data_IF_134574681155
#
_entry.id   IF_134574681155
#
_cell.length_a   1.000
_cell.length_b   1.000
_cell.length_c   1.000
_cell.angle_alpha   90.00
_cell.angle_beta   90.00
_cell.angle_gamma   90.00
#
_symmetry.space_group_name_H-M   'P 1'
#
loop_
_entity.id
_entity.type
_entity.pdbx_description
1 polymer ?
#
# COMPACT_ATOMS: atom_id res chain seq x y z
N UNK A 1 -24.98 1.77 -2.28
CA UNK A 1 -24.47 1.24 -3.16
C UNK A 1 -23.58 -0.49 -2.77
N UNK A 2 -23.99 -1.48 -3.92
CA UNK A 2 -23.48 -2.52 -3.74
C UNK A 2 -22.40 -2.89 -3.69
N UNK A 3 -21.27 -3.37 -2.88
CA UNK A 3 -19.83 -3.71 -2.72
C UNK A 3 -19.87 -5.14 -2.66
N UNK A 4 -18.85 -5.61 -3.12
CA UNK A 4 -18.10 -6.95 -3.23
C UNK A 4 -16.69 -6.69 -2.98
N UNK A 5 -16.20 -7.43 -1.61
CA UNK A 5 -14.78 -7.83 -1.05
C UNK A 5 -14.19 -8.97 -1.01
N UNK A 6 -13.60 -8.88 -2.54
CA UNK A 6 -12.61 -10.48 -2.96
C UNK A 6 -11.66 -10.45 -2.30
N UNK A 7 -11.49 -11.54 -1.45
CA UNK A 7 -10.34 -12.06 -0.27
C UNK A 7 -10.70 -11.76 1.10
N UNK A 8 -12.18 -11.03 1.29
CA UNK A 8 -12.94 -11.25 2.70
C UNK A 8 -11.99 -12.33 3.78
N UNK A 9 -11.73 -13.09 3.63
CA UNK A 9 -10.81 -14.28 4.70
C UNK A 9 -9.31 -14.31 4.71
N UNK A 10 -8.97 -12.62 3.95
CA UNK A 10 -7.15 -12.74 4.40
C UNK A 10 -7.31 -11.33 5.62
N UNK A 11 -5.85 -11.58 5.24
CA UNK A 11 -5.60 -10.37 6.59
C UNK A 11 -5.85 -9.26 5.79
N UNK A 12 -5.58 -9.02 4.76
CA UNK A 12 -5.94 -7.09 3.70
C UNK A 12 -7.46 -7.17 4.00
N UNK A 13 -7.78 -8.45 3.82
CA UNK A 13 -9.54 -8.69 4.12
C UNK A 13 -10.34 -8.34 4.88
N UNK A 14 -9.90 -8.66 5.89
CA UNK A 14 -10.20 -8.08 7.48
C UNK A 14 -9.95 -6.33 8.09
N UNK A 15 -8.27 -5.95 7.23
CA UNK A 15 -8.65 -4.69 7.58
C UNK A 15 -9.17 -3.89 6.45
N UNK A 16 -9.75 -4.18 5.75
CA UNK A 16 -10.65 -3.51 4.53
C UNK A 16 -12.25 -3.43 5.17
N UNK A 17 -12.40 -4.55 5.89
CA UNK A 17 -13.83 -4.62 6.70
C UNK A 17 -14.10 -3.50 7.70
N UNK A 18 -13.01 -3.59 8.23
CA UNK A 18 -12.55 -2.39 9.63
C UNK A 18 -12.48 -1.27 9.30
N UNK A 19 -11.75 -0.80 8.01
CA UNK A 19 -11.72 0.28 7.24
C UNK A 19 -13.06 1.06 6.41
N UNK A 20 -13.54 -0.02 6.20
CA UNK A 20 -15.04 -0.07 5.37
C UNK A 20 -16.05 0.88 6.23
N UNK A 21 -15.98 -0.04 7.65
CA UNK A 21 -17.10 0.20 8.73
C UNK A 21 -16.57 1.75 9.67
N UNK A 22 -15.32 2.13 9.15
CA UNK A 22 -14.47 3.26 10.18
C UNK A 22 -15.02 4.35 8.82
N UNK A 23 -15.08 4.57 7.81
CA UNK A 23 -15.17 5.59 6.85
C UNK A 23 -16.57 5.38 6.60
N UNK A 24 -17.46 4.42 6.53
CA UNK A 24 -18.88 4.69 7.06
C UNK A 24 -19.48 4.97 5.24
N UNK A 25 -19.18 4.23 4.45
CA UNK A 25 -19.24 4.24 3.13
C UNK A 25 -20.69 4.11 2.90
N UNK A 26 -21.70 4.50 1.98
CA UNK A 26 -22.86 3.86 1.15
C UNK A 26 -23.09 2.56 1.11
N UNK A 27 -22.73 1.77 1.71
CA UNK A 27 -23.12 0.38 1.71
C UNK A 27 -24.75 0.20 1.98
N UNK A 28 -25.11 -0.52 0.77
CA UNK A 28 -26.59 -1.23 0.48
C UNK A 28 -26.50 -2.17 1.26
N UNK A 29 -25.50 -2.79 0.58
CA UNK A 29 -24.87 -4.91 0.28
C UNK A 29 -23.68 -4.78 0.11
N UNK A 30 -23.26 -5.73 1.11
CA UNK A 30 -21.70 -6.15 0.86
C UNK A 30 -21.57 -7.35 0.91
N UNK A 31 -20.77 -8.07 -0.57
CA UNK A 31 -20.63 -9.18 -0.82
C UNK A 31 -19.54 -10.03 -0.26
N UNK A 32 -18.93 -10.80 0.53
CA UNK A 32 -17.73 -11.29 0.95
C UNK A 32 -17.60 -12.77 0.22
N UNK A 33 -16.77 -12.20 -0.32
CA UNK A 33 -16.11 -13.26 -1.68
C UNK A 33 -14.86 -13.96 -1.42
N UNK A 34 -14.87 -15.55 -1.15
CA UNK A 34 -13.15 -16.10 -1.14
C UNK A 34 -13.65 -17.31 -1.78
N UNK A 35 -12.20 -17.90 -1.49
CA UNK A 35 -12.21 -19.25 -2.35
C UNK A 35 -12.97 -20.00 -1.81
N UNK A 36 -13.43 -21.57 -2.89
CA UNK A 36 -14.04 -22.48 -2.91
C UNK A 36 -13.96 -23.01 -0.81
N UNK A 37 -12.96 -22.94 -0.18
CA UNK A 37 -12.77 -23.54 0.81
C UNK A 37 -13.24 -22.62 1.71
N UNK A 38 -13.80 -21.31 2.14
CA UNK A 38 -13.98 -20.32 2.84
C UNK A 38 -16.14 -20.17 2.73
N UNK A 39 -16.42 -20.60 1.56
CA UNK A 39 -17.79 -20.34 1.41
C UNK A 39 -19.07 -20.85 2.77
N UNK A 40 -19.13 -20.25 2.50
CA UNK A 40 -20.43 -21.00 3.80
C UNK A 40 -20.38 -19.72 5.50
N UNK A 41 -18.58 -19.75 5.65
CA UNK A 41 -18.34 -19.14 6.31
C UNK A 41 -18.65 -18.14 6.69
N UNK A 42 -19.20 -17.18 8.26
CA UNK A 42 -19.61 -16.40 8.99
C UNK A 42 -18.47 -15.35 9.45
N UNK A 43 -18.65 -14.16 8.71
CA UNK A 43 -17.81 -12.73 9.08
C UNK A 43 -19.04 -12.02 9.71
N UNK A 44 -19.03 -11.39 11.14
CA UNK A 44 -19.56 -10.44 11.64
C UNK A 44 -18.77 -8.96 10.90
N UNK A 45 -19.90 -8.24 10.26
CA UNK A 45 -19.91 -6.45 10.03
C UNK A 45 -20.98 -5.64 9.89
N UNK A 46 -21.04 -4.29 10.97
CA UNK A 46 -21.51 -4.07 11.58
C UNK A 46 -22.39 -4.37 12.39
N UNK A 47 -22.39 -5.50 13.17
CA UNK A 47 -23.39 -5.94 13.89
C UNK A 47 -24.05 -6.92 13.39
N UNK A 48 -24.04 -7.30 11.84
CA UNK A 48 -24.83 -8.05 10.49
C UNK A 48 -23.96 -9.83 10.35
N UNK A 49 -24.18 -10.56 10.53
CA UNK A 49 -23.53 -12.14 9.98
C UNK A 49 -23.72 -11.89 8.66
N UNK A 50 -22.38 -11.79 7.63
CA UNK A 50 -22.34 -12.05 6.52
C UNK A 50 -22.06 -13.77 6.19
N UNK A 51 -22.26 -14.13 5.24
CA UNK A 51 -21.67 -15.57 4.73
C UNK A 51 -21.01 -14.95 3.74
N UNK A 52 -19.83 -15.92 3.55
CA UNK A 52 -18.74 -15.63 1.97
C UNK A 52 -19.31 -16.67 0.95
N UNK A 53 -19.54 -16.15 -0.06
CA UNK A 53 -19.90 -16.35 -1.25
C UNK A 53 -18.77 -16.72 -2.03
N UNK A 54 -19.09 -17.48 -3.23
CA UNK A 54 -18.15 -17.84 -4.58
C UNK A 54 -18.08 -16.66 -5.75
N UNK A 55 -17.19 -16.43 -5.91
CA UNK A 55 -16.80 -15.90 -7.04
C UNK A 55 -17.76 -15.56 -7.87
N UNK A 56 -18.21 -16.86 -9.35
CA UNK A 56 -19.31 -16.57 -9.78
C UNK A 56 -20.53 -15.81 -9.34
N UNK A 57 -20.90 -16.46 -7.88
CA UNK A 57 -21.96 -15.99 -7.40
C UNK A 57 -21.96 -14.40 -7.19
N UNK A 58 -20.67 -13.66 -7.36
CA UNK A 58 -20.76 -12.33 -6.58
C UNK A 58 -20.74 -11.65 -8.24
N UNK A 59 -20.18 -12.31 -9.48
CA UNK A 59 -20.65 -11.59 -10.55
C UNK A 59 -22.15 -11.44 -11.21
N UNK A 60 -22.89 -12.74 -11.00
CA UNK A 60 -23.96 -12.47 -10.85
C UNK A 60 -25.03 -11.87 -10.19
N UNK A 61 -24.40 -11.27 -8.56
CA UNK A 61 -24.74 -10.06 -7.95
C UNK A 61 -24.33 -8.56 -8.61
N UNK A 62 -23.94 -8.54 -9.34
CA UNK A 62 -23.33 -7.22 -10.59
C UNK A 62 -23.55 -6.17 -9.52
N UNK A 63 -22.14 -6.22 -8.88
CA UNK A 63 -22.06 -5.13 -7.44
C UNK A 63 -21.52 -3.99 -8.51
N UNK A 64 -21.60 -3.08 -7.54
CA UNK A 64 -21.11 -1.36 -8.59
C UNK A 64 -19.58 -1.44 -8.35
N UNK A 65 -18.89 -2.02 -7.13
CA UNK A 65 -17.79 -1.39 -7.01
C UNK A 65 -17.04 -3.04 -6.12
N UNK A 66 -15.70 -3.68 -6.46
CA UNK A 66 -15.44 -4.61 -6.03
C UNK A 66 -13.89 -4.42 -6.05
N UNK A 67 -13.56 -4.71 -4.28
CA UNK A 67 -12.24 -4.46 -4.12
C UNK A 67 -11.70 -6.30 -3.96
N UNK A 68 -10.43 -6.06 -4.67
CA UNK A 68 -9.77 -7.33 -4.40
C UNK A 68 -9.12 -6.96 -4.21
N UNK A 69 -8.40 -8.58 -3.08
CA UNK A 69 -7.31 -8.97 -2.31
C UNK A 69 -7.06 -10.54 -2.30
N UNK A 70 -7.11 -10.85 -2.95
CA UNK A 70 -7.21 -11.82 -3.50
C UNK A 70 -5.99 -12.83 -4.51
N UNK A 71 -4.93 -11.83 -4.72
CA UNK A 71 -3.38 -12.26 -5.39
C UNK A 71 -3.92 -12.11 -6.91
N UNK A 72 -2.50 -12.43 -7.25
CA UNK A 72 -2.64 -11.51 -8.90
C UNK A 72 -3.14 -12.38 -10.13
N UNK A 73 -3.36 -13.97 -10.02
CA UNK A 73 -3.68 -14.81 -10.27
C UNK A 73 -5.08 -14.59 -11.02
N UNK A 74 -5.80 -14.51 -9.48
CA UNK A 74 -7.52 -14.36 -9.08
C UNK A 74 -7.61 -12.87 -9.94
N UNK A 75 -7.11 -11.98 -10.14
CA UNK A 75 -7.66 -10.80 -10.34
C UNK A 75 -7.65 -10.95 -11.71
N UNK A 76 -6.52 -11.30 -12.43
CA UNK A 76 -6.00 -11.63 -13.81
C UNK A 76 -7.60 -11.96 -14.24
N UNK A 77 -7.93 -13.53 -14.03
CA UNK A 77 -9.25 -14.33 -14.42
C UNK A 77 -10.28 -13.63 -13.94
N UNK A 78 -10.73 -12.79 -13.15
CA UNK A 78 -11.84 -12.69 -12.27
C UNK A 78 -11.90 -11.13 -12.63
N UNK A 79 -11.16 -10.07 -12.39
CA UNK A 79 -11.52 -8.72 -12.54
C UNK A 79 -12.56 -8.35 -13.70
N UNK A 80 -12.05 -9.05 -15.37
CA UNK A 80 -12.45 -8.67 -16.36
C UNK A 80 -13.91 -8.95 -16.38
N UNK A 81 -14.51 -10.55 -15.79
CA UNK A 81 -15.71 -10.74 -15.57
C UNK A 81 -16.69 -9.82 -15.15
N UNK A 82 -16.07 -9.34 -13.96
CA UNK A 82 -16.85 -8.28 -13.32
C UNK A 82 -16.90 -6.92 -14.11
N UNK A 83 -15.56 -6.44 -14.74
CA UNK A 83 -15.96 -5.66 -15.43
C UNK A 83 -17.07 -5.49 -16.56
N UNK A 84 -17.00 -6.64 -17.57
CA UNK A 84 -18.16 -6.80 -18.47
C UNK A 84 -19.50 -7.00 -17.57
N UNK A 85 -19.89 -7.24 -16.35
CA UNK A 85 -21.18 -6.54 -16.02
C UNK A 85 -21.29 -5.50 -15.16
N UNK A 86 -20.17 -4.99 -15.57
CA UNK A 86 -20.78 -3.53 -15.18
C UNK A 86 -20.45 -2.90 -13.76
N UNK A 87 -19.41 -3.53 -13.31
CA UNK A 87 -18.46 -3.51 -11.87
C UNK A 87 -17.39 -2.79 -12.30
N UNK A 88 -17.02 -1.77 -11.28
CA UNK A 88 -15.57 -1.37 -11.13
C UNK A 88 -15.10 -1.54 -10.11
N UNK A 89 -13.66 -2.15 -10.56
CA UNK A 89 -12.61 -3.04 -9.39
C UNK A 89 -11.68 -2.20 -9.06
N UNK A 90 -11.74 -2.14 -7.91
CA UNK A 90 -9.99 -1.70 -7.28
C UNK A 90 -9.67 -2.85 -6.93
N UNK A 91 -8.00 -3.14 -7.58
CA UNK A 91 -7.45 -4.14 -7.45
C UNK A 91 -6.31 -3.93 -6.52
N UNK A 92 -5.96 -4.30 -5.75
CA UNK A 92 -4.52 -4.75 -4.53
C UNK A 92 -3.39 -5.44 -4.82
N UNK A 93 -3.61 -6.47 -5.68
CA UNK A 93 -2.80 -7.20 -6.52
C UNK A 93 -1.39 -6.35 -7.45
N UNK A 94 -0.74 -7.04 -7.68
CA UNK A 94 0.61 -6.23 -8.45
C UNK A 94 -0.20 -6.41 -10.23
N UNK A 95 -1.17 -7.48 -10.74
CA UNK A 95 -1.28 -7.76 -11.75
C UNK A 95 -1.43 -6.55 -12.81
N UNK A 96 -2.08 -5.39 -12.62
CA UNK A 96 -2.70 -4.72 -13.73
C UNK A 96 -1.92 -3.09 -13.00
N UNK A 97 -0.62 -3.29 -12.44
CA UNK A 97 -0.10 -1.56 -11.96
C UNK A 97 0.40 -1.24 -12.65
N UNK A 98 1.50 -2.23 -13.62
CA UNK A 98 2.17 -1.86 -14.81
C UNK A 98 1.46 -2.09 -16.54
N UNK A 99 0.41 -2.24 -16.23
CA UNK A 99 -0.67 -2.57 -17.25
C UNK A 99 -1.11 -0.73 -17.89
N UNK A 100 -0.44 -0.13 -19.09
CA UNK A 100 -0.22 1.06 -19.70
C UNK A 100 -1.95 1.56 -19.52
N UNK A 101 -3.16 0.83 -19.96
CA UNK A 101 -4.19 1.30 -20.14
C UNK A 101 -4.93 1.24 -18.18
N UNK A 102 -4.43 0.45 -17.48
CA UNK A 102 -4.83 0.87 -16.13
C UNK A 102 -4.23 1.79 -14.94
N UNK A 103 -5.43 2.80 -14.11
CA UNK A 103 -4.67 3.98 -13.97
C UNK A 103 -4.10 3.24 -11.92
N UNK A 104 -3.17 3.89 -11.98
CA UNK A 104 -2.13 3.15 -10.42
C UNK A 104 -3.00 4.44 -9.48
N UNK A 105 -3.19 4.55 -8.64
CA UNK A 105 -4.15 5.72 -7.86
C UNK A 105 -3.92 5.31 -6.49
N UNK A 106 -3.05 6.98 -6.19
CA UNK A 106 -3.04 7.23 -4.50
C UNK A 106 -4.32 8.36 -4.86
N UNK A 107 -5.18 8.38 -4.05
CA UNK A 107 -6.30 9.44 -4.27
C UNK A 107 -5.81 10.84 -3.52
N UNK A 108 -4.78 10.81 -2.95
CA UNK A 108 -4.20 12.38 -2.51
C UNK A 108 -3.08 13.20 -3.74
N UNK A 109 -2.93 11.76 -4.76
CA UNK A 109 -1.81 12.88 -5.65
C UNK A 109 -2.82 12.90 -6.83
N UNK A 110 -3.13 11.63 -7.24
CA UNK A 110 -3.60 11.38 -8.98
C UNK A 110 -5.33 10.95 -9.10
N UNK A 111 -6.15 11.12 -7.67
CA UNK A 111 -7.34 10.62 -7.55
C UNK A 111 -8.11 11.30 -9.22
N UNK A 112 -7.36 12.19 -9.14
CA UNK A 112 -7.90 13.55 -10.43
C UNK A 112 -8.77 12.66 -11.69
N UNK A 113 -7.30 11.65 -12.09
CA UNK A 113 -7.04 11.01 -13.68
C UNK A 113 -8.27 9.65 -13.49
N UNK A 114 -9.17 9.35 -12.65
CA UNK A 114 -10.23 9.00 -12.61
C UNK A 114 -11.59 8.91 -13.43
N UNK A 115 -11.90 7.95 -13.93
CA UNK A 115 -12.96 8.58 -15.03
C UNK A 115 -14.29 7.44 -15.06
N UNK A 116 -14.87 7.71 -15.12
CA UNK A 116 -16.66 6.71 -15.64
C UNK A 116 -15.59 5.11 -16.49
N UNK A 117 -14.39 5.31 -17.40
CA UNK A 117 -14.68 4.09 -18.39
C UNK A 117 -13.43 3.48 -17.68
N UNK A 118 -13.11 4.33 -16.41
CA UNK A 118 -12.10 2.86 -15.76
C UNK A 118 -12.71 2.29 -14.95
N UNK A 119 -12.63 0.58 -15.70
CA UNK A 119 -13.49 -0.28 -15.12
C UNK A 119 -12.08 -1.44 -14.37
N UNK A 120 -11.11 -1.02 -14.06
CA UNK A 120 -10.18 -1.98 -13.45
C UNK A 120 -8.83 -0.83 -13.32
N UNK A 121 -8.95 -0.77 -11.53
CA UNK A 121 -8.13 0.14 -11.68
C UNK A 121 -7.30 -0.78 -10.31
N UNK A 122 -5.70 0.01 -10.36
CA UNK A 122 -4.82 -0.53 -10.06
C UNK A 122 -4.17 0.36 -8.60
N UNK A 123 -4.54 -0.39 -7.13
CA UNK A 123 -3.73 0.20 -6.13
C UNK A 123 -2.39 0.15 -6.04
N UNK A 124 -1.73 0.58 -5.67
CA UNK A 124 0.01 0.36 -5.44
C UNK A 124 0.81 -0.31 -4.59
N UNK A 125 2.05 -0.92 -4.50
CA UNK A 125 2.40 -1.17 -3.78
C UNK A 125 2.69 -0.43 -2.43
N UNK A 126 2.42 -1.75 -1.00
CA UNK A 126 2.24 -0.60 -0.02
C UNK A 126 3.53 0.38 0.62
N UNK A 127 4.80 -0.04 -0.15
CA UNK A 127 5.87 0.67 0.24
C UNK A 127 5.58 2.13 -0.77
N UNK A 128 5.36 2.08 -2.21
CA UNK A 128 5.22 2.72 -2.81
C UNK A 128 4.25 3.62 -2.94
N UNK A 129 3.50 3.39 -1.77
CA UNK A 129 2.09 4.98 -1.51
C UNK A 129 2.57 5.41 -0.19
N UNK A 130 3.30 4.95 0.57
CA UNK A 130 3.25 5.85 1.70
C UNK A 130 4.92 6.56 1.36
N UNK A 131 5.45 6.26 0.03
CA UNK A 131 7.03 6.93 -0.17
C UNK A 131 6.43 8.10 -0.80
N UNK A 132 5.24 7.81 -1.81
CA UNK A 132 4.61 8.62 -2.92
C UNK A 132 3.56 9.78 -2.14
N UNK A 133 3.54 9.52 -1.54
CA UNK A 133 2.71 10.37 -0.48
C UNK A 133 3.82 11.46 -0.06
N UNK A 134 4.74 11.24 0.64
CA UNK A 134 5.85 12.27 0.59
C UNK A 134 6.67 13.04 -0.29
N UNK A 135 7.19 12.11 -1.49
CA UNK A 135 7.51 12.87 -2.52
C UNK A 135 6.51 13.46 -3.76
N UNK A 136 5.67 13.44 -4.07
CA UNK A 136 4.33 14.04 -4.69
C UNK A 136 4.38 15.13 -4.29
N UNK A 137 4.38 16.31 -2.97
CA UNK A 137 4.50 17.58 -3.14
C UNK A 137 5.75 18.08 -3.28
N UNK A 138 6.69 16.89 -3.00
CA UNK A 138 7.96 17.81 -3.15
C UNK A 138 8.76 17.94 -4.34
N UNK A 139 8.21 16.68 -5.08
CA UNK A 139 8.48 16.48 -6.41
C UNK A 139 7.83 18.07 -7.35
N UNK A 140 6.19 18.59 -6.86
CA UNK A 140 5.74 19.34 -8.01
C UNK A 140 6.50 20.71 -7.44
N UNK A 141 7.34 20.90 -6.16
CA UNK A 141 7.88 22.18 -5.57
C UNK A 141 9.46 22.11 -6.10
N UNK A 142 9.96 20.83 -5.98
CA UNK A 142 11.61 21.12 -6.12
C UNK A 142 12.19 20.37 -6.75
N UNK A 143 11.30 19.73 -7.80
CA UNK A 143 12.04 18.72 -9.10
C UNK A 143 12.83 17.64 -8.72
N UNK A 144 12.67 16.44 -8.16
CA UNK A 144 13.07 15.17 -7.95
C UNK A 144 14.37 15.02 -9.14
N UNK A 145 15.45 14.54 -9.05
CA UNK A 145 16.10 13.87 -9.84
C UNK A 145 16.61 12.60 -9.41
N UNK A 146 16.78 12.66 -8.02
CA UNK A 146 17.25 11.10 -7.93
C UNK A 146 16.79 10.72 -6.43
N UNK A 147 16.39 9.41 -6.42
CA UNK A 147 16.28 8.80 -5.11
C UNK A 147 16.67 7.78 -4.82
N UNK A 148 17.24 7.41 -3.56
CA UNK A 148 17.59 6.07 -3.09
C UNK A 148 17.08 5.68 -1.81
N UNK A 149 16.74 4.38 -1.68
CA UNK A 149 15.40 4.03 -0.64
C UNK A 149 16.28 2.91 -0.53
N UNK A 150 16.09 2.82 1.22
CA UNK A 150 16.15 1.53 1.84
C UNK A 150 15.13 1.46 2.73
N UNK A 151 14.33 0.03 2.34
CA UNK A 151 13.13 -0.02 3.04
C UNK A 151 13.13 -1.00 4.13
N UNK A 152 12.41 -1.06 5.61
CA UNK A 152 12.64 -1.81 6.46
C UNK A 152 11.32 -2.06 6.47
N UNK A 153 11.12 -3.28 5.90
CA UNK A 153 9.68 -3.91 5.42
C UNK A 153 8.88 -4.54 7.14
N UNK A 154 7.93 -4.83 7.31
CA UNK A 154 7.12 -5.69 8.14
C UNK A 154 6.54 -6.88 7.66
N UNK A 155 7.11 -7.78 8.69
CA UNK A 155 6.42 -9.07 8.32
C UNK A 155 5.24 -9.10 7.36
N UNK A 156 4.07 -8.66 7.86
CA UNK A 156 2.81 -8.89 7.64
C UNK A 156 2.48 -8.33 6.24
N UNK A 157 3.68 -7.60 5.51
CA UNK A 157 3.56 -7.55 3.91
C UNK A 157 3.85 -9.13 3.14
N UNK A 158 4.24 -10.19 4.01
CA UNK A 158 4.41 -11.63 3.73
C UNK A 158 3.20 -12.11 4.22
N UNK A 159 2.19 -11.60 4.43
CA UNK A 159 1.26 -12.69 5.05
C UNK A 159 1.24 -13.30 6.65
N UNK A 160 0.24 -14.11 6.53
CA UNK A 160 0.03 -14.81 8.02
C UNK A 160 0.90 -15.91 8.05
N UNK A 161 1.53 -16.72 7.50
CA UNK A 161 2.61 -17.25 7.65
C UNK A 161 3.88 -17.00 7.69
N UNK A 162 4.41 -15.55 7.46
CA UNK A 162 5.39 -14.95 8.07
C UNK A 162 5.38 -14.53 9.32
N UNK A 163 4.31 -14.23 9.98
CA UNK A 163 3.85 -13.83 10.89
C UNK A 163 4.35 -15.05 12.49
N UNK A 164 3.42 -16.13 11.36
CA UNK A 164 3.73 -17.68 12.25
C UNK A 164 5.01 -18.20 12.32
N UNK A 165 5.76 -17.67 11.19
CA UNK A 165 7.20 -17.89 11.71
C UNK A 165 7.91 -17.27 12.76
N UNK A 166 8.02 -16.15 12.89
CA UNK A 166 8.48 -14.99 13.65
C UNK A 166 7.67 -15.13 15.01
N UNK A 167 6.86 -15.71 15.36
CA UNK A 167 6.53 -16.20 16.71
C UNK A 167 7.01 -17.73 16.94
N UNK A 168 7.10 -18.76 16.07
CA UNK A 168 7.46 -20.16 16.39
C UNK A 168 9.16 -19.44 16.78
N UNK A 169 10.03 -18.73 15.88
CA UNK A 169 11.13 -18.55 16.28
C UNK A 169 11.20 -17.75 17.38
N UNK A 170 10.65 -17.07 17.64
CA UNK A 170 10.57 -16.27 18.81
C UNK A 170 10.87 -17.04 20.49
N UNK A 171 9.65 -17.82 19.98
CA UNK A 171 9.24 -19.57 21.40
C UNK A 171 10.78 -20.54 21.33
N UNK A 172 11.33 -20.12 20.42
CA UNK A 172 12.63 -21.59 19.90
C UNK A 172 11.71 -22.90 19.47
N UNK A 173 10.43 -22.35 18.74
CA UNK A 173 9.60 -23.69 18.05
C UNK A 173 10.30 -23.78 16.37
N UNK A 174 10.54 -24.82 15.88
CA UNK A 174 10.39 -25.32 14.85
C UNK A 174 9.40 -25.03 13.78
N UNK A 175 9.07 -24.66 12.64
CA UNK A 175 7.83 -24.18 12.03
C UNK A 175 7.74 -24.33 10.53
N UNK A 176 6.42 -23.73 9.64
CA UNK A 176 6.51 -23.64 8.31
C UNK A 176 7.43 -22.14 8.38
N UNK A 177 8.82 -22.21 7.55
CA UNK A 177 9.04 -20.95 6.80
C UNK A 177 8.78 -20.46 5.84
N UNK A 178 8.84 -19.29 5.95
CA UNK A 178 7.60 -18.33 4.83
C UNK A 178 9.15 -17.44 4.46
N UNK A 179 9.87 -17.61 4.87
CA UNK A 179 11.84 -16.68 4.60
C UNK A 179 12.79 -18.05 4.10
N UNK A 180 13.88 -18.01 3.64
CA UNK A 180 14.45 -19.03 3.15
C UNK A 180 15.86 -19.27 4.55
N UNK A 181 15.63 -17.93 5.13
CA UNK A 181 16.30 -17.57 6.55
C UNK A 181 15.70 -17.31 7.75
N UNK A 182 15.63 -17.16 8.77
CA UNK A 182 15.30 -17.04 10.00
C UNK A 182 15.14 -15.81 10.22
N UNK A 183 14.09 -15.04 10.34
CA UNK A 183 13.66 -13.53 10.77
C UNK A 183 13.44 -12.81 11.96
N UNK A 184 13.75 -13.85 12.95
CA UNK A 184 13.52 -13.42 14.63
C UNK A 184 15.35 -13.02 14.75
N UNK A 185 15.33 -11.87 15.24
CA UNK A 185 16.37 -11.04 15.43
C UNK A 185 17.54 -10.77 14.48
N UNK A 186 16.88 -10.85 12.73
CA UNK A 186 17.69 -10.56 11.79
C UNK A 186 16.84 -9.86 11.04
N UNK A 187 17.53 -9.23 10.18
CA UNK A 187 17.31 -8.62 8.39
C UNK A 187 17.85 -9.38 7.69
N UNK A 188 16.48 -9.49 6.55
CA UNK A 188 16.90 -10.25 5.53
C UNK A 188 16.75 -9.06 4.29
N UNK A 189 17.63 -9.02 3.66
CA UNK A 189 17.70 -8.23 2.27
C UNK A 189 17.11 -8.37 0.81
N UNK A 190 16.15 -9.22 1.03
CA UNK A 190 15.35 -9.74 0.43
C UNK A 190 13.84 -9.85 0.62
N UNK A 191 13.24 -9.21 -0.45
CA UNK A 191 11.40 -9.33 -0.79
C UNK A 191 11.49 -9.23 -1.92
N UNK A 192 10.16 -10.26 -2.27
CA UNK A 192 10.17 -11.15 -3.20
C UNK A 192 11.08 -11.78 -3.98
N UNK A 193 10.74 -11.98 -5.22
CA UNK A 193 11.98 -12.85 -6.53
C UNK A 193 13.05 -12.14 -7.02
N UNK A 194 14.27 -12.33 -7.37
CA UNK A 194 15.66 -11.92 -7.87
C UNK A 194 15.09 -11.45 -8.99
N UNK A 195 15.42 -10.68 -10.06
CA UNK A 195 15.31 -10.77 -11.22
C UNK A 195 16.50 -10.44 -11.89
N UNK A 196 16.76 -10.39 -13.22
CA UNK A 196 17.80 -10.72 -14.14
C UNK A 196 18.65 -9.88 -14.04
N UNK A 197 18.59 -8.14 -13.13
CA UNK A 197 19.21 -7.29 -12.76
C UNK A 197 19.92 -7.42 -11.67
N UNK A 198 19.42 -8.67 -10.80
CA UNK A 198 19.87 -8.57 -9.38
C UNK A 198 19.28 -7.85 -8.39
N UNK A 199 18.42 -7.26 -9.20
CA UNK A 199 17.33 -6.11 -8.38
C UNK A 199 15.92 -6.89 -7.89
N UNK A 200 15.38 -6.82 -6.73
CA UNK A 200 13.85 -7.88 -6.50
C UNK A 200 13.28 -7.30 -7.20
N UNK A 201 12.11 -7.85 -7.17
CA UNK A 201 10.80 -7.88 -7.48
C UNK A 201 10.03 -6.63 -6.99
N UNK A 202 10.03 -6.52 -5.94
CA UNK A 202 10.03 -5.43 -4.75
C UNK A 202 10.53 -4.70 -5.31
N UNK A 203 11.45 -4.15 -5.28
CA UNK A 203 12.48 -3.20 -5.61
C UNK A 203 12.24 -2.51 -6.55
N UNK A 204 11.52 -3.15 -7.72
CA UNK A 204 11.37 -2.95 -9.23
C UNK A 204 10.06 -1.97 -8.90
N UNK A 205 9.14 -2.23 -8.48
CA UNK A 205 7.78 -1.50 -8.06
C UNK A 205 8.00 -0.53 -7.71
N UNK A 206 8.91 -0.54 -6.91
CA UNK A 206 9.36 0.87 -5.61
C UNK A 206 9.57 1.98 -7.37
N UNK A 207 10.35 1.70 -8.39
CA UNK A 207 10.91 2.32 -9.45
C UNK A 207 9.65 2.74 -10.46
N UNK A 208 8.75 1.44 -10.69
CA UNK A 208 8.23 2.27 -12.22
C UNK A 208 6.77 2.87 -11.40
N UNK A 209 6.29 1.86 -10.31
CA UNK A 209 5.27 2.34 -9.61
C UNK A 209 5.28 4.13 -9.71
N UNK A 210 6.96 4.63 -8.73
CA UNK A 210 6.68 5.90 -8.35
C UNK A 210 6.66 6.78 -9.66
N UNK A 211 7.43 6.09 -10.81
CA UNK A 211 7.59 6.99 -12.16
C UNK A 211 5.74 6.63 -12.80
N UNK A 212 5.09 5.78 -13.25
CA UNK A 212 3.47 6.06 -13.23
C UNK A 212 3.17 6.90 -12.38
N UNK A 213 3.19 6.94 -10.98
CA UNK A 213 1.94 7.50 -9.97
C UNK A 213 2.66 9.39 -10.38
N UNK A 214 3.48 9.15 -10.40
CA UNK A 214 4.15 10.84 -10.36
C UNK A 214 3.97 11.17 -11.87
N UNK A 215 4.12 10.78 -12.65
CA UNK A 215 3.84 11.02 -14.18
C UNK A 215 5.04 11.55 -14.78
N UNK A 216 6.40 11.12 -14.37
CA UNK A 216 7.96 11.54 -14.51
C UNK A 216 8.43 10.26 -14.67
N UNK A 217 9.17 9.67 -15.62
CA UNK A 217 10.01 8.76 -15.81
C UNK A 217 11.60 8.91 -15.58
N UNK A 218 11.76 10.21 -15.71
CA UNK A 218 13.68 10.93 -15.70
C UNK A 218 14.18 11.17 -14.56
N UNK A 219 13.00 10.60 -13.35
CA UNK A 219 14.44 10.59 -12.29
C UNK A 219 15.00 9.46 -11.70
N UNK A 220 15.99 8.91 -11.52
CA UNK A 220 16.82 8.34 -11.20
C UNK A 220 16.24 7.69 -9.57
N UNK A 221 15.83 6.28 -10.06
CA UNK A 221 15.45 5.90 -8.78
C UNK A 221 15.99 4.52 -8.17
N UNK A 222 16.56 4.41 -7.16
CA UNK A 222 17.77 2.91 -6.39
C UNK A 222 16.88 2.37 -5.06
N UNK A 223 16.33 1.06 -4.78
CA UNK A 223 16.07 0.97 -4.04
C UNK A 223 16.44 -0.71 -3.25
N UNK A 224 16.54 -0.93 -1.79
CA UNK A 224 17.12 -1.77 -1.38
C UNK A 224 15.78 -2.28 -0.25
N UNK A 225 15.05 -3.34 -0.98
CA UNK A 225 13.77 -4.11 -0.16
C UNK A 225 14.41 -4.70 1.03
N UNK A 226 14.47 -4.51 2.31
CA UNK A 226 15.01 -5.43 3.67
C UNK A 226 13.20 -5.80 4.69
N UNK A 227 13.42 -7.12 5.04
CA UNK A 227 12.71 -7.73 5.51
C UNK A 227 13.10 -7.48 7.04
N UNK A 228 12.30 -7.22 7.80
CA UNK A 228 12.77 -7.24 9.60
C UNK A 228 11.98 -7.82 10.30
N UNK A 229 12.08 -8.23 11.80
CA UNK A 229 11.04 -8.80 12.37
C UNK A 229 10.06 -7.64 13.56
N UNK A 230 9.46 -7.25 12.45
CA UNK A 230 8.34 -6.52 13.15
C UNK A 230 6.96 -6.56 12.32
N UNK A 231 5.71 -6.73 13.24
CA UNK A 231 4.45 -6.36 13.14
C UNK A 231 3.99 -5.07 12.88
N UNK A 232 3.21 -4.56 11.91
CA UNK A 232 2.59 -3.64 12.36
C UNK A 232 3.59 -2.15 11.31
N UNK A 233 3.76 -1.55 10.02
CA UNK A 233 4.18 -0.87 9.56
C UNK A 233 5.18 -0.83 8.79
N UNK A 234 5.53 -0.55 7.79
CA UNK A 234 7.43 -0.72 6.58
C UNK A 234 7.66 1.02 7.61
N UNK A 235 8.86 0.61 7.47
CA UNK A 235 9.55 2.22 7.63
C UNK A 235 10.92 2.50 6.42
N UNK A 236 11.02 3.93 5.58
CA UNK A 236 11.74 4.06 5.21
C UNK A 236 13.21 4.86 5.15
N UNK A 237 14.45 4.68 4.75
CA UNK A 237 14.85 5.96 4.46
C UNK A 237 15.26 5.93 3.21
N UNK A 238 14.86 7.37 3.12
CA UNK A 238 14.74 7.92 1.48
C UNK A 238 15.35 9.13 1.48
N UNK A 239 16.66 8.96 0.64
CA UNK A 239 17.91 10.40 0.18
C UNK A 239 16.94 10.68 -1.20
N UNK A 240 17.04 11.95 -1.19
CA UNK A 240 16.13 12.77 -2.49
C UNK A 240 16.78 13.94 -2.85
N UNK A 241 17.71 13.91 -4.33
CA UNK A 241 18.17 14.84 -4.67
C UNK A 241 17.21 15.94 -5.88
N UNK A 242 17.44 17.23 -5.57
CA UNK A 242 16.57 18.07 -5.88
C UNK A 242 16.83 18.65 -6.97
N UNK A 243 16.19 18.89 -8.17
CA UNK A 243 16.14 19.87 -9.56
C UNK A 243 17.10 22.03 -9.00
N UNK A 244 16.19 21.80 -7.64
CA UNK A 244 15.98 23.05 -7.53
C UNK A 244 16.13 23.85 -6.21
N UNK A 245 16.58 24.33 -5.62
CA UNK A 245 17.39 24.60 -4.09
C UNK A 245 16.07 24.81 -3.27
N UNK A 246 16.45 24.60 -2.25
CA UNK A 246 15.66 24.47 -1.19
C UNK A 246 15.95 24.70 0.42
N UNK A 247 15.30 24.80 1.31
CA UNK A 247 15.10 25.18 2.99
C UNK A 247 14.58 23.97 3.61
N UNK A 248 15.16 23.65 4.68
CA UNK A 248 14.30 22.77 5.40
C UNK A 248 13.05 22.50 6.40
N UNK A 249 13.07 24.04 6.80
CA UNK A 249 12.25 24.41 6.92
C UNK A 249 10.79 24.78 5.75
N UNK A 250 10.96 24.67 4.64
CA UNK A 250 10.05 24.35 3.80
C UNK A 250 9.75 23.31 3.60
N UNK A 251 10.20 22.63 3.42
CA UNK A 251 10.40 21.29 3.27
C UNK A 251 9.05 20.34 4.31
N UNK A 252 9.26 20.59 5.58
CA UNK A 252 9.00 20.54 6.92
C UNK A 252 7.24 21.01 6.96
N UNK A 253 7.23 22.32 6.45
CA UNK A 253 6.22 23.34 6.23
C UNK A 253 4.98 22.49 5.13
N UNK A 254 5.93 22.22 3.77
CA UNK A 254 5.48 21.82 2.80
C UNK A 254 4.24 20.20 2.97
N UNK A 255 5.07 19.61 3.98
CA UNK A 255 5.10 18.03 3.90
C UNK A 255 4.08 17.88 4.99
N UNK A 256 3.88 19.13 6.42
CA UNK A 256 2.79 19.22 7.48
C UNK A 256 1.80 19.54 6.93
N UNK A 257 1.90 20.08 5.65
CA UNK A 257 0.39 20.52 5.25
C UNK A 257 -0.04 19.71 4.37
N UNK A 258 0.46 18.84 4.19
CA UNK A 258 0.20 17.54 3.07
C UNK A 258 -0.88 16.60 3.40
N UNK A 259 -1.92 16.42 3.36
CA UNK A 259 -3.57 15.64 3.36
C UNK A 259 -2.77 14.35 3.45
N UNK A 260 -3.11 13.91 5.09
CA UNK A 260 -2.68 11.85 5.23
C UNK A 260 -1.42 11.97 5.68
N UNK A 261 -0.59 13.42 5.92
CA UNK A 261 1.07 12.87 6.15
C UNK A 261 0.59 13.64 7.21
N UNK A 262 1.22 13.27 8.81
CA UNK A 262 1.71 13.63 9.71
C UNK A 262 3.05 13.73 10.44
N UNK A 263 3.83 14.97 10.33
CA UNK A 263 5.15 15.28 10.50
C UNK A 263 5.45 15.10 11.96
N UNK A 264 6.40 14.10 12.41
CA UNK A 264 7.05 13.89 13.65
C UNK A 264 8.67 13.85 13.44
N UNK A 265 9.28 15.28 13.69
CA UNK A 265 10.46 15.64 13.75
C UNK A 265 10.85 16.75 14.58
N UNK A 266 11.34 16.28 15.74
CA UNK A 266 11.73 16.59 16.93
C UNK A 266 12.96 16.08 17.21
N UNK A 267 14.33 16.46 17.31
CA UNK A 267 14.93 15.76 17.78
C UNK A 267 15.35 15.78 19.22
N UNK A 268 14.96 17.18 19.38
CA UNK A 268 15.37 17.53 21.15
C UNK A 268 14.81 16.27 22.02
N UNK A 269 13.59 16.39 21.24
CA UNK A 269 12.70 15.32 22.49
C UNK A 269 12.33 13.79 21.94
N UNK A 270 13.65 13.34 20.68
CA UNK A 270 13.77 12.30 20.03
C UNK A 270 12.32 11.90 19.77
N UNK A 271 11.51 13.04 19.29
CA UNK A 271 10.11 12.33 18.46
C UNK A 271 10.62 12.41 17.13
N UNK A 272 10.37 10.96 16.93
CA UNK A 272 10.19 10.40 15.20
C UNK A 272 9.66 9.47 15.06
N UNK A 273 8.73 9.10 13.61
CA UNK A 273 8.04 8.12 13.49
C UNK A 273 8.82 6.43 13.71
N UNK A 274 7.49 5.41 14.09
CA UNK A 274 7.92 3.95 14.12
C UNK A 274 7.00 3.06 14.15
N UNK A 275 7.35 2.25 13.21
CA UNK A 275 6.16 1.26 12.85
C UNK A 275 5.02 0.98 13.95
N UNK A 276 5.70 0.71 15.54
CA UNK A 276 4.98 0.38 16.46
C UNK A 276 4.05 1.24 17.08
N UNK A 277 4.54 2.78 16.81
CA UNK A 277 3.00 4.32 16.57
C UNK A 277 2.54 3.83 16.01
N UNK A 278 2.45 3.67 14.62
CA UNK A 278 2.47 3.61 13.34
C UNK A 278 1.02 2.36 12.62
N UNK A 279 1.33 1.10 13.54
CA UNK A 279 0.34 0.44 13.57
C UNK A 279 -1.15 0.76 13.79
N UNK A 280 -2.29 0.17 13.28
CA UNK A 280 -3.37 1.07 13.24
C UNK A 280 -4.21 1.91 12.82
N UNK A 281 -3.32 2.68 12.39
CA UNK A 281 -3.28 4.18 11.50
C UNK A 281 -3.36 4.69 10.30
N UNK A 282 -3.98 5.39 9.79
CA UNK A 282 -4.23 5.79 8.55
C UNK A 282 -3.35 6.67 7.81
N UNK A 283 -2.39 7.47 8.39
CA UNK A 283 -1.63 8.55 8.62
C UNK A 283 -0.19 7.71 7.78
N UNK A 284 0.39 8.55 6.64
CA UNK A 284 2.01 8.61 6.68
C UNK A 284 2.77 9.29 7.67
N UNK A 285 3.38 8.86 8.57
CA UNK A 285 4.22 9.66 9.36
C UNK A 285 5.72 9.71 8.93
N UNK A 286 6.03 10.98 8.56
CA UNK A 286 7.36 11.69 8.01
C UNK A 286 8.28 12.21 9.32
N UNK A 287 9.82 11.71 9.34
CA UNK A 287 10.28 12.39 10.63
C UNK A 287 11.96 12.27 9.99
N UNK A 288 12.74 12.36 11.08
CA UNK A 288 14.38 12.89 10.71
C UNK A 288 15.17 13.38 9.30
N UNK A 289 13.63 14.66 9.37
CA UNK A 289 13.98 15.28 7.99
C UNK A 289 15.55 16.24 8.01
N UNK A 290 16.21 16.10 7.14
CA UNK A 290 17.55 16.87 7.25
C UNK A 290 18.67 16.77 5.82
N UNK A 291 18.74 18.01 5.89
CA UNK A 291 19.89 18.21 4.51
C UNK A 291 20.91 16.84 4.98
N UNK A 292 21.36 16.51 3.40
CA UNK A 292 22.54 15.81 3.29
C UNK A 292 23.78 16.39 3.35
N UNK A 293 24.40 16.09 3.95
CA UNK A 293 25.68 16.69 4.03
C UNK A 293 26.80 16.71 3.33
N UNK A 294 26.26 15.60 2.16
CA UNK A 294 27.43 15.06 1.35
C UNK A 294 26.98 15.59 0.02
N UNK A 295 25.34 16.38 -0.41
CA UNK A 295 25.29 16.23 -1.56
C UNK A 295 24.31 17.96 -1.63
N UNK A 296 24.41 19.14 -1.85
CA UNK A 296 24.11 20.15 -1.65
C UNK A 296 22.32 20.37 -1.67
N UNK A 297 22.09 19.46 -2.74
CA UNK A 297 20.88 19.49 -3.51
C UNK A 297 19.80 18.47 -2.40
N UNK A 298 20.20 18.08 -2.02
CA UNK A 298 19.59 16.34 -1.13
C UNK A 298 18.89 16.71 -0.24
N UNK A 299 18.14 15.97 0.96
CA UNK A 299 17.43 15.88 1.90
C UNK A 299 17.31 14.28 2.08
N UNK A 300 17.30 13.97 3.26
CA UNK A 300 17.28 12.35 3.76
C UNK A 300 15.76 12.72 4.76
N UNK A 301 15.22 11.73 4.81
CA UNK A 301 13.58 11.74 5.45
C UNK A 301 13.56 10.01 5.78
N UNK A 302 12.64 10.40 7.12
CA UNK A 302 12.76 8.98 7.19
C UNK A 302 10.84 8.77 7.51
N UNK A 303 10.11 7.53 6.71
CA UNK A 303 8.85 7.86 6.46
C UNK A 303 8.33 6.28 6.91
N UNK A 304 7.31 6.34 7.57
CA UNK A 304 6.64 5.30 8.57
C UNK A 304 4.92 5.13 8.04
N UNK A 305 4.40 3.76 7.88
CA UNK A 305 2.72 4.05 7.64
C UNK A 305 3.11 2.58 7.96
N UNK A 306 1.17 2.41 8.54
CA UNK A 306 0.78 0.91 8.63
C UNK A 306 0.39 0.46 6.79
N UNK A 307 1.38 -0.59 6.73
CA UNK A 307 1.14 -1.27 5.47
C UNK A 307 -0.28 -2.14 4.54
N UNK A 308 -0.88 -2.41 5.86
CA UNK A 308 -2.33 -3.05 5.83
C UNK A 308 -3.09 -2.13 5.80
N UNK A 309 -3.07 -0.81 5.95
CA UNK A 309 -3.93 0.21 6.30
C UNK A 309 -3.78 1.23 5.00
N UNK A 310 -2.97 2.70 5.32
CA UNK A 310 -2.46 3.27 3.99
C UNK A 310 -1.64 2.78 3.34
N UNK A 311 -0.92 1.30 3.27
CA UNK A 311 -0.27 0.99 2.19
C UNK A 311 -1.04 -0.38 1.55
N UNK A 312 -2.30 -0.46 1.90
CA UNK A 312 -3.41 -1.49 1.27
C UNK A 312 -4.77 -0.96 1.20
N UNK A 313 -5.58 -2.10 2.51
CA UNK A 313 -7.02 -1.39 2.71
C UNK A 313 -7.50 -0.15 2.75
N UNK A 314 -6.69 1.06 3.20
CA UNK A 314 -7.25 2.12 3.61
C UNK A 314 -7.26 2.77 2.35
N UNK A 315 -6.06 2.83 0.88
CA UNK A 315 -6.18 3.26 -0.02
C UNK A 315 -6.94 2.50 -1.26
N UNK A 316 -7.28 1.42 -1.11
CA UNK A 316 -8.23 0.97 -1.59
C UNK A 316 -9.33 1.20 -1.67
N UNK A 317 -10.31 1.50 0.03
CA UNK A 317 -11.08 2.21 0.22
C UNK A 317 -10.94 3.54 -0.08
N UNK A 318 -10.35 4.29 0.01
CA UNK A 318 -10.01 5.73 -0.23
C UNK A 318 -10.25 5.88 -2.22
N UNK A 319 -10.06 5.30 -2.71
CA UNK A 319 -10.14 4.92 -4.49
C UNK A 319 -12.04 5.04 -4.48
N UNK A 320 -12.42 3.85 -3.59
CA UNK A 320 -13.85 3.92 -3.60
C UNK A 320 -14.64 4.64 -3.43
N UNK A 321 -14.27 5.68 -2.42
CA UNK A 321 -14.58 6.94 -2.05
C UNK A 321 -14.62 7.85 -3.04
N UNK A 322 -13.33 8.21 -3.45
CA UNK A 322 -12.95 8.90 -4.57
C UNK A 322 -13.83 9.09 -6.18
N UNK A 323 -14.26 7.74 -6.10
CA UNK A 323 -14.96 7.23 -7.27
C UNK A 323 -16.66 7.70 -6.76
N UNK A 324 -17.06 7.15 -5.56
CA UNK A 324 -18.58 7.27 -5.37
C UNK A 324 -18.66 9.30 -4.93
N UNK A 325 -17.67 9.91 -4.96
CA UNK A 325 -18.23 10.72 -4.71
C UNK A 325 -17.76 12.08 -5.92
N UNK A 326 -17.04 11.53 -6.82
CA UNK A 326 -16.98 12.39 -8.15
C UNK A 326 -16.96 11.89 -9.53
N UNK A 327 -17.31 10.39 -9.73
CA UNK A 327 -17.16 9.86 -10.54
C UNK A 327 -18.34 8.57 -10.88
N UNK A 328 -19.18 8.40 -10.40
CA UNK A 328 -20.27 7.63 -9.94
C UNK A 328 -21.66 8.08 -10.02
#
# INVERSE_FOLDING_TARGET
MKIALVGATGMVGHVMLEVLAERKLPITELLLVASKRSIGKEISFEGKILKVIGLETAVAAKPNIALFSAGGDISLEWAPKFAAVGTTIIDNSSAWRMDPSKKLIVPEINGNELTSEDKIIANPNCSTIQMVMALAPLHKVYKIKRIIISTYQSITGTGVKAVEQLNNEAQGKKGVMAYPYPIHKNAIPHCDVFLENDYTKEEMKLVHETHKILGDDTMGITATAIRIPVVGGHSEAVNIEFGNPFEISDIRKLLHNTPGVVVQDNPETNTYPMPIYAEGKDDVFIGRIRRDTSHPNAVNLWIVADNLRKGAATNTVQIAEYLIANVL
#
